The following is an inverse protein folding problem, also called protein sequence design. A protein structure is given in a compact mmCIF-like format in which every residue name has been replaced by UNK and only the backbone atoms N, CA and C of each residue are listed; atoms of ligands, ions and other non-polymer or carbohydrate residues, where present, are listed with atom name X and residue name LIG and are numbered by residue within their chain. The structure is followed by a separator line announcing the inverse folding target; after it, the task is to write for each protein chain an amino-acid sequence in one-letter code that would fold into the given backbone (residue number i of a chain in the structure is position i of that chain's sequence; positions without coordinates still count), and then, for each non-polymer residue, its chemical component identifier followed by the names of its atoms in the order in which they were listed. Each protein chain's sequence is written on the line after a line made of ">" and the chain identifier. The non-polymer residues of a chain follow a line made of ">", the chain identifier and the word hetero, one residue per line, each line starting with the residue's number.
data_IF_639201855736
#
_entry.id   IF_639201855736
#
_cell.length_a   1.000
_cell.length_b   1.000
_cell.length_c   1.000
_cell.angle_alpha   90.00
_cell.angle_beta   90.00
_cell.angle_gamma   90.00
#
_symmetry.space_group_name_H-M   'P 1'
#
loop_
_entity.id
_entity.type
_entity.pdbx_description
1 polymer ?
#
# COMPACT_ATOMS: atom_id res chain seq x y z
N UNK A 1 -6.35 21.56 20.06
CA UNK A 1 -5.31 21.97 18.91
C UNK A 1 -4.34 22.71 18.58
N UNK A 2 -3.46 21.79 18.23
CA UNK A 2 -2.05 22.07 17.80
C UNK A 2 -1.71 23.10 16.80
N UNK A 3 -0.55 23.67 16.89
CA UNK A 3 -0.51 24.61 15.41
C UNK A 3 -0.26 24.14 14.43
N UNK A 4 0.35 22.71 14.31
CA UNK A 4 0.54 21.71 13.58
C UNK A 4 -1.23 21.54 12.47
N UNK A 5 -1.93 21.06 13.96
CA UNK A 5 -3.52 20.87 13.22
C UNK A 5 -3.93 21.98 12.75
N UNK A 6 -3.54 23.33 13.14
CA UNK A 6 -4.22 24.33 12.15
C UNK A 6 -3.54 24.63 10.68
N UNK A 7 -2.35 24.51 10.72
CA UNK A 7 -1.51 24.33 9.59
C UNK A 7 -1.98 23.44 8.44
N UNK A 8 -2.47 21.91 8.79
CA UNK A 8 -3.29 21.06 8.37
C UNK A 8 -4.58 21.43 8.01
N UNK A 9 -4.97 21.89 8.63
CA UNK A 9 -6.63 22.39 7.76
C UNK A 9 -6.05 23.93 7.02
N UNK A 10 -5.65 24.66 7.04
CA UNK A 10 -5.18 25.66 6.59
C UNK A 10 -4.96 25.74 4.97
N UNK A 11 -3.69 24.52 4.99
CA UNK A 11 -3.29 24.21 3.90
C UNK A 11 -4.11 23.12 3.02
N UNK A 12 -4.24 21.94 3.89
CA UNK A 12 -5.20 20.79 3.36
C UNK A 12 -6.53 20.64 3.63
N UNK A 13 -7.25 21.95 3.42
CA UNK A 13 -8.45 22.31 3.68
C UNK A 13 -9.34 21.12 3.20
N UNK A 14 -9.38 20.46 2.34
CA UNK A 14 -10.23 19.90 1.58
C UNK A 14 -9.92 17.96 1.83
N UNK A 15 -8.54 18.04 2.70
CA UNK A 15 -8.20 16.69 2.49
C UNK A 15 -7.50 16.04 4.19
N UNK A 16 -8.15 17.22 4.67
CA UNK A 16 -7.48 17.18 6.17
C UNK A 16 -9.02 16.57 7.09
N UNK A 17 -8.69 15.31 7.71
CA UNK A 17 -9.02 14.56 8.62
C UNK A 17 -8.92 14.65 10.18
N UNK A 18 -9.87 15.20 10.42
CA UNK A 18 -9.76 14.58 12.21
C UNK A 18 -9.95 13.19 12.54
N UNK A 19 -8.84 12.38 13.16
CA UNK A 19 -8.90 10.95 13.40
C UNK A 19 -9.77 10.44 14.21
N UNK A 20 -10.02 11.30 15.33
CA UNK A 20 -10.72 10.84 16.48
C UNK A 20 -12.41 10.00 15.71
N UNK A 21 -12.42 11.36 14.24
CA UNK A 21 -13.88 11.01 13.99
C UNK A 21 -14.19 9.58 13.51
N UNK A 22 -12.70 9.13 12.81
CA UNK A 22 -13.49 7.78 12.03
C UNK A 22 -12.73 6.71 12.92
N UNK A 23 -12.78 6.97 13.64
CA UNK A 23 -12.86 6.00 14.89
C UNK A 23 -13.88 5.28 15.68
N UNK A 24 -15.15 6.86 15.79
CA UNK A 24 -16.55 6.81 16.13
C UNK A 24 -16.97 6.30 15.36
N UNK A 25 -16.82 6.27 14.01
CA UNK A 25 -17.52 5.27 12.89
C UNK A 25 -17.11 4.09 12.45
N UNK A 26 -16.18 4.06 12.70
CA UNK A 26 -15.31 2.59 12.80
C UNK A 26 -15.69 1.40 14.05
N UNK A 27 -16.46 2.10 14.95
CA UNK A 27 -17.02 0.82 15.61
C UNK A 27 -18.14 0.04 15.25
N UNK A 28 -18.47 0.25 13.80
CA UNK A 28 -19.34 -0.28 13.43
C UNK A 28 -18.54 -1.60 13.12
N UNK A 29 -19.43 -2.72 13.88
CA UNK A 29 -18.95 -4.10 13.72
C UNK A 29 -18.54 -5.13 12.55
N UNK A 30 -18.44 -4.11 10.81
CA UNK A 30 -18.50 -4.01 9.81
C UNK A 30 -16.48 -3.54 9.51
N UNK A 31 -15.64 -4.92 8.63
CA UNK A 31 -14.81 -4.69 8.50
C UNK A 31 -14.70 -3.76 6.92
N UNK A 32 -14.95 -2.44 7.32
CA UNK A 32 -14.68 -1.35 5.83
C UNK A 32 -12.98 -0.99 6.06
N UNK A 33 -12.42 -0.85 4.85
CA UNK A 33 -11.10 -0.16 4.86
C UNK A 33 -11.21 1.28 5.59
N UNK A 34 -9.93 1.74 5.83
CA UNK A 34 -10.02 2.83 6.47
C UNK A 34 -10.38 4.65 5.13
N UNK A 35 -9.97 4.41 4.49
CA UNK A 35 -10.09 5.23 3.11
C UNK A 35 -11.88 5.08 2.81
N UNK A 36 -12.36 4.59 2.84
CA UNK A 36 -13.84 4.20 2.79
C UNK A 36 -14.57 4.66 4.13
N UNK A 37 -13.91 4.94 4.93
CA UNK A 37 -14.37 5.24 6.46
C UNK A 37 -14.10 7.31 6.34
N UNK A 38 -12.94 7.36 5.86
CA UNK A 38 -12.11 8.92 5.55
C UNK A 38 -13.57 9.25 5.03
N UNK A 39 -13.80 8.40 3.65
CA UNK A 39 -14.56 9.58 2.92
C UNK A 39 -16.21 9.28 3.37
N UNK A 40 -16.54 8.41 3.59
CA UNK A 40 -17.57 8.16 4.96
C UNK A 40 -17.65 10.00 6.15
N UNK A 41 -16.73 9.92 6.69
CA UNK A 41 -16.23 11.39 7.48
C UNK A 41 -16.74 12.49 6.98
N UNK A 42 -15.87 12.46 5.89
CA UNK A 42 -15.98 13.38 4.99
C UNK A 42 -17.36 14.20 4.43
N UNK A 43 -18.22 12.53 3.91
CA UNK A 43 -19.01 13.39 2.97
C UNK A 43 -20.14 13.76 4.12
N UNK A 44 -20.54 13.34 5.65
CA UNK A 44 -21.39 13.41 6.57
C UNK A 44 -21.22 14.64 7.70
N UNK A 45 -19.53 15.47 7.56
CA UNK A 45 -19.23 16.42 7.92
C UNK A 45 -19.87 17.67 7.68
N UNK A 46 -20.24 18.23 8.59
CA UNK A 46 -20.61 19.92 8.59
C UNK A 46 -19.64 20.72 8.04
N UNK A 47 -19.81 22.23 7.57
CA UNK A 47 -18.91 22.83 7.06
C UNK A 47 -18.12 23.75 8.92
N UNK A 48 -18.56 23.01 10.22
CA UNK A 48 -18.13 23.50 11.08
C UNK A 48 -17.34 22.20 11.82
N UNK A 49 -17.12 21.02 11.24
CA UNK A 49 -16.53 20.09 11.63
C UNK A 49 -16.99 18.99 12.10
N UNK A 50 -18.19 19.17 12.58
CA UNK A 50 -19.43 18.15 13.48
C UNK A 50 -19.80 17.07 12.29
N UNK A 51 -19.36 15.75 12.69
CA UNK A 51 -20.02 14.23 11.82
C UNK A 51 -21.66 14.18 12.73
N UNK A 52 -22.61 13.87 11.64
CA UNK A 52 -23.38 13.19 12.19
C UNK A 52 -23.36 11.45 11.74
N UNK A 53 -23.22 11.48 12.95
CA UNK A 53 -22.66 9.82 13.12
C UNK A 53 -23.80 8.81 12.98
N UNK A 54 -25.39 9.43 13.21
CA UNK A 54 -26.65 8.26 12.93
C UNK A 54 -26.62 8.48 11.42
N UNK A 55 -26.71 9.27 10.46
CA UNK A 55 -26.59 9.36 8.88
C UNK A 55 -25.70 8.98 8.60
N UNK A 56 -23.80 8.21 9.08
CA UNK A 56 -23.09 7.55 8.83
C UNK A 56 -23.45 6.13 8.77
N UNK A 57 -24.15 5.83 10.05
CA UNK A 57 -24.23 4.52 10.41
C UNK A 57 -26.07 3.93 9.47
N UNK A 58 -26.57 4.85 9.20
CA UNK A 58 -28.24 4.73 8.35
C UNK A 58 -27.40 4.11 6.75
N UNK A 59 -26.43 5.02 6.73
CA UNK A 59 -25.92 5.07 5.51
C UNK A 59 -24.78 3.76 5.23
N UNK A 60 -24.45 2.90 5.69
CA UNK A 60 -24.06 2.10 5.96
C UNK A 60 -24.63 0.96 6.20
N UNK A 61 -25.52 0.77 7.01
CA UNK A 61 -27.03 0.04 7.47
C UNK A 61 -28.03 -0.24 5.94
N UNK A 62 -28.16 0.55 5.60
CA UNK A 62 -28.55 0.95 4.33
C UNK A 62 -27.86 -0.22 2.73
N UNK A 63 -26.76 0.41 2.76
CA UNK A 63 -26.31 0.44 1.27
C UNK A 63 -24.98 -0.74 1.37
N UNK A 64 -24.18 -0.77 2.38
CA UNK A 64 -23.04 -1.63 2.42
C UNK A 64 -23.81 -3.16 2.74
N UNK A 65 -23.82 -3.92 1.83
CA UNK A 65 -24.77 -5.56 1.87
C UNK A 65 -23.96 -6.01 3.25
N UNK A 66 -24.60 -7.43 3.65
CA UNK A 66 -23.98 -8.51 4.41
C UNK A 66 -24.47 -9.64 3.63
N UNK A 67 -22.84 -10.30 3.04
CA UNK A 67 -22.72 -11.44 2.17
C UNK A 67 -23.13 -12.55 2.46
N UNK A 68 -23.99 -12.73 3.86
CA UNK A 68 -24.69 -13.61 3.99
C UNK A 68 -26.33 -13.91 3.73
N UNK A 69 -26.86 -12.27 3.28
CA UNK A 69 -27.93 -12.10 3.16
C UNK A 69 -27.86 -11.65 1.77
N UNK A 70 -27.01 -11.88 0.61
CA UNK A 70 -27.53 -11.45 -0.66
C UNK A 70 -28.21 -12.61 -1.76
N UNK A 71 -29.24 -13.10 -0.65
CA UNK A 71 -30.65 -13.90 -1.84
C UNK A 71 -31.35 -12.83 -1.31
N UNK A 72 -31.80 -11.99 -0.61
CA UNK A 72 -32.49 -11.02 0.11
C UNK A 72 -32.25 -9.63 -0.85
N UNK A 73 -30.77 -9.35 -1.50
CA UNK A 73 -30.72 -8.36 -2.40
C UNK A 73 -31.21 -9.00 -3.94
N UNK A 74 -31.10 -10.18 -4.34
CA UNK A 74 -31.48 -11.07 -5.21
C UNK A 74 -33.18 -10.71 -5.26
N UNK A 75 -33.48 -11.07 -4.37
CA UNK A 75 -35.31 -10.49 -4.29
C UNK A 75 -35.67 -9.35 -4.55
N UNK A 76 -35.41 -8.46 -4.41
CA UNK A 76 -35.37 -6.93 -3.94
C UNK A 76 -34.81 -6.60 -5.68
N UNK A 77 -34.18 -7.05 -6.07
CA UNK A 77 -33.69 -6.83 -7.69
C UNK A 77 -34.44 -7.54 -8.37
N UNK A 78 -35.03 -8.88 -7.95
CA UNK A 78 -35.90 -9.81 -9.16
C UNK A 78 -37.36 -9.01 -9.19
N UNK A 79 -38.02 -8.48 -8.00
CA UNK A 79 -39.00 -7.39 -7.90
C UNK A 79 -39.14 -6.55 -8.57
N UNK A 80 -37.96 -6.06 -9.05
CA UNK A 80 -37.87 -4.90 -10.07
C UNK A 80 -37.01 -3.91 -9.80
N UNK A 81 -36.45 -3.61 -8.20
CA UNK A 81 -36.16 -2.89 -7.40
C UNK A 81 -34.94 -2.46 -7.88
N UNK A 82 -34.19 -1.28 -7.40
CA UNK A 82 -32.96 -0.41 -8.03
C UNK A 82 -32.55 -0.46 -6.79
N UNK A 83 -31.41 -1.25 -6.69
CA UNK A 83 -30.46 -2.05 -5.59
C UNK A 83 -29.49 -0.53 -5.29
N UNK A 84 -29.09 -0.02 -4.32
CA UNK A 84 -27.99 0.79 -3.86
C UNK A 84 -26.79 0.07 -2.86
N UNK A 85 -25.45 -0.20 -3.98
CA UNK A 85 -24.71 -1.33 -3.11
C UNK A 85 -23.33 -0.58 -3.25
N UNK A 86 -22.65 -0.34 -1.97
CA UNK A 86 -21.46 -0.31 -1.42
C UNK A 86 -20.66 -1.93 -1.77
N UNK A 87 -19.77 -1.55 -2.92
CA UNK A 87 -18.69 -2.74 -3.21
C UNK A 87 -17.34 -2.39 -3.76
N UNK A 88 -16.32 -3.64 -4.19
CA UNK A 88 -15.73 -2.96 -4.78
C UNK A 88 -15.49 -3.83 -6.53
N UNK A 89 -16.10 -2.82 -6.70
CA UNK A 89 -16.21 -3.00 -8.50
C UNK A 89 -14.86 -3.12 -8.89
N UNK A 90 -15.57 -4.34 -10.15
CA UNK A 90 -14.43 -3.94 -11.34
C UNK A 90 -14.90 -4.23 -12.69
N UNK A 91 -14.34 -4.10 -14.00
CA UNK A 91 -14.75 -4.06 -15.54
C UNK A 91 -13.89 -4.90 -16.13
N UNK A 92 -14.29 -5.86 -16.81
CA UNK A 92 -13.13 -6.91 -17.90
C UNK A 92 -13.85 -6.65 -18.84
N UNK A 93 -12.76 -6.52 -19.85
CA UNK A 93 -13.20 -6.61 -21.27
C UNK A 93 -13.66 -8.22 -22.25
N UNK A 94 -14.37 -8.39 -22.20
CA UNK A 94 -14.93 -9.55 -23.49
C UNK A 94 -14.40 -9.20 -24.58
N UNK A 95 -13.39 -9.20 -25.35
CA UNK A 95 -13.07 -8.88 -26.72
C UNK A 95 -14.08 -9.88 -27.52
N UNK A 96 -13.47 -10.94 -27.11
CA UNK A 96 -14.70 -12.46 -28.20
C UNK A 96 -16.26 -12.01 -28.57
N UNK A 97 -17.07 -11.58 -26.79
CA UNK A 97 -18.54 -11.37 -27.35
C UNK A 97 -18.49 -9.66 -27.45
N UNK A 98 -17.44 -8.74 -27.19
CA UNK A 98 -17.17 -7.47 -27.74
C UNK A 98 -18.49 -6.72 -26.46
N UNK A 99 -17.98 -7.18 -25.29
CA UNK A 99 -18.94 -6.59 -23.96
C UNK A 99 -18.29 -6.72 -22.86
N UNK A 100 -18.50 -5.56 -22.03
CA UNK A 100 -17.79 -5.31 -21.01
C UNK A 100 -18.46 -5.78 -19.37
N UNK A 101 -17.73 -6.91 -18.55
CA UNK A 101 -18.38 -7.77 -17.88
C UNK A 101 -17.71 -6.86 -16.46
N UNK A 102 -18.99 -6.57 -15.54
CA UNK A 102 -19.25 -5.94 -14.50
C UNK A 102 -19.02 -7.22 -13.44
N UNK A 103 -17.98 -7.10 -12.36
CA UNK A 103 -17.74 -7.66 -11.25
C UNK A 103 -18.32 -7.43 -9.96
N UNK A 104 -18.91 -7.93 -9.38
CA UNK A 104 -19.88 -7.31 -8.30
C UNK A 104 -19.92 -8.45 -6.95
N UNK A 105 -18.36 -8.67 -6.10
CA UNK A 105 -17.67 -9.50 -5.55
C UNK A 105 -19.05 -9.36 -4.31
N UNK A 106 -19.50 -8.63 -3.66
CA UNK A 106 -20.60 -8.62 -2.47
C UNK A 106 -21.74 -9.61 -3.56
N UNK A 107 -22.07 -10.18 -4.73
CA UNK A 107 -23.08 -10.51 -5.08
C UNK A 107 -22.66 -12.07 -5.12
N UNK A 108 -21.55 -12.27 -5.63
CA UNK A 108 -20.25 -13.07 -6.29
C UNK A 108 -21.04 -13.25 -7.77
N UNK A 109 -21.57 -12.12 -8.43
CA UNK A 109 -21.98 -11.98 -9.63
C UNK A 109 -20.77 -11.67 -10.88
N UNK A 110 -20.00 -12.15 -11.73
CA UNK A 110 -19.17 -11.89 -12.33
C UNK A 110 -19.65 -11.62 -13.95
N UNK A 111 -20.14 -11.27 -14.20
CA UNK A 111 -20.67 -10.78 -16.22
C UNK A 111 -22.26 -9.74 -15.72
N UNK A 112 -21.76 -8.81 -14.89
CA UNK A 112 -23.23 -7.93 -14.52
C UNK A 112 -23.22 -6.90 -16.13
N UNK A 113 -23.98 -6.82 -16.44
CA UNK A 113 -23.76 -5.63 -17.41
C UNK A 113 -23.63 -4.01 -16.68
N UNK A 114 -22.64 -2.89 -17.53
CA UNK A 114 -22.68 -1.72 -17.73
C UNK A 114 -22.08 -0.97 -18.77
N UNK A 115 -22.71 0.03 -18.85
CA UNK A 115 -22.60 0.96 -19.90
C UNK A 115 -21.33 1.44 -20.15
N UNK A 116 -20.78 1.85 -21.46
CA UNK A 116 -19.58 2.07 -22.08
C UNK A 116 -19.69 3.71 -20.92
N UNK A 117 -20.48 4.46 -21.19
CA UNK A 117 -20.71 5.92 -20.65
C UNK A 117 -19.86 5.84 -18.81
N UNK A 118 -20.65 4.88 -17.97
CA UNK A 118 -19.70 4.77 -17.06
C UNK A 118 -18.27 4.23 -16.56
N UNK A 119 -18.07 3.29 -17.50
CA UNK A 119 -16.55 2.86 -17.33
C UNK A 119 -15.85 4.05 -18.35
N UNK A 120 -16.55 5.34 -19.21
CA UNK A 120 -15.51 6.45 -19.90
C UNK A 120 -15.78 7.03 -18.36
N UNK A 121 -16.61 7.49 -17.95
CA UNK A 121 -16.60 8.11 -16.79
C UNK A 121 -15.50 7.64 -16.07
N UNK A 122 -15.22 6.66 -15.48
CA UNK A 122 -14.79 5.66 -14.24
C UNK A 122 -13.55 4.98 -14.79
N UNK A 123 -12.95 5.48 -15.61
CA UNK A 123 -11.95 4.54 -16.45
C UNK A 123 -10.92 3.63 -15.46
N UNK A 124 -10.93 3.68 -14.00
CA UNK A 124 -10.33 2.75 -13.20
C UNK A 124 -10.96 1.65 -12.64
N UNK A 125 -12.01 1.70 -13.55
CA UNK A 125 -13.08 0.34 -13.19
C UNK A 125 -12.09 -0.65 -13.75
N UNK A 126 -11.80 0.04 -15.22
CA UNK A 126 -10.72 -1.16 -15.77
C UNK A 126 -9.15 -1.28 -15.19
N UNK A 127 -8.65 -0.48 -14.67
CA UNK A 127 -7.59 -0.84 -13.93
C UNK A 127 -7.71 -1.45 -12.89
N UNK A 128 -8.72 -2.11 -11.88
CA UNK A 128 -8.79 -2.40 -10.73
C UNK A 128 -10.03 -2.66 -10.07
N UNK A 129 -10.06 -2.95 -8.68
CA UNK A 129 -10.92 -3.30 -7.84
C UNK A 129 -11.26 -1.25 -7.21
N UNK A 130 -12.72 -0.76 -7.95
CA UNK A 130 -12.94 0.20 -7.42
C UNK A 130 -13.95 0.81 -6.51
N UNK A 131 -13.93 0.95 -4.92
CA UNK A 131 -15.26 1.17 -4.29
C UNK A 131 -15.82 2.55 -4.86
N UNK A 132 -17.16 1.74 -4.33
CA UNK A 132 -18.25 3.08 -4.91
C UNK A 132 -19.52 2.57 -4.38
N UNK A 133 -20.28 3.71 -4.62
CA UNK A 133 -22.11 3.12 -4.52
C UNK A 133 -22.46 2.79 -5.84
N UNK A 134 -22.39 1.47 -6.01
CA UNK A 134 -23.44 1.01 -7.52
C UNK A 134 -24.85 0.84 -7.17
N UNK A 135 -25.74 1.83 -8.28
CA UNK A 135 -26.80 1.62 -8.46
C UNK A 135 -27.37 0.13 -9.22
N UNK A 136 -27.53 -0.62 -8.65
CA UNK A 136 -28.21 -2.18 -9.23
C UNK A 136 -29.49 -1.96 -9.83
N UNK A 137 -30.03 -2.66 -11.11
CA UNK A 137 -30.76 -2.46 -11.68
C UNK A 137 -30.88 -4.29 -12.31
N UNK A 138 -31.84 -4.99 -12.27
CA UNK A 138 -32.04 -6.48 -12.68
C UNK A 138 -33.45 -5.86 -14.35
N UNK A 139 -33.26 -6.73 -15.38
CA UNK A 139 -34.21 -6.74 -16.45
C UNK A 139 -34.59 -8.18 -16.94
N UNK A 140 -35.35 -8.57 -17.35
CA UNK A 140 -35.36 -10.00 -17.52
C UNK A 140 -36.69 -9.90 -18.73
N UNK A 141 -36.23 -9.72 -20.46
CA UNK A 141 -36.70 -9.97 -21.25
C UNK A 141 -37.38 -11.07 -21.81
N UNK A 142 -38.46 -11.14 -22.99
CA UNK A 142 -39.15 -12.10 -23.01
C UNK A 142 -38.12 -13.09 -24.02
N UNK A 143 -37.99 -13.82 -23.75
CA UNK A 143 -37.07 -14.93 -24.93
C UNK A 143 -35.18 -14.52 -24.37
N UNK A 144 -35.06 -13.80 -23.46
CA UNK A 144 -33.72 -13.74 -22.88
C UNK A 144 -33.22 -13.75 -21.49
N UNK A 145 -31.99 -13.72 -21.38
CA UNK A 145 -31.60 -14.36 -19.65
C UNK A 145 -31.56 -13.05 -19.17
N UNK A 146 -32.11 -13.61 -17.76
CA UNK A 146 -32.10 -11.87 -16.72
C UNK A 146 -30.55 -11.77 -16.58
N UNK A 147 -30.72 -10.24 -16.55
CA UNK A 147 -29.42 -9.47 -16.66
C UNK A 147 -29.44 -8.32 -15.68
N UNK A 148 -28.29 -8.57 -14.87
CA UNK A 148 -27.91 -7.45 -13.96
C UNK A 148 -27.25 -6.36 -14.31
N UNK A 149 -27.30 -5.37 -14.20
CA UNK A 149 -26.96 -3.74 -14.61
C UNK A 149 -26.48 -3.07 -13.65
N UNK A 150 -25.44 -2.22 -14.01
CA UNK A 150 -25.17 -1.27 -12.80
C UNK A 150 -25.28 0.01 -13.93
N UNK A 151 -26.41 0.83 -13.08
CA UNK A 151 -26.77 2.06 -14.08
C UNK A 151 -26.97 3.48 -13.46
N UNK A 152 -26.07 2.92 -12.45
CA UNK A 152 -25.32 4.44 -12.09
C UNK A 152 -24.28 4.11 -10.71
N UNK A 153 -22.67 4.77 -10.98
CA UNK A 153 -21.83 4.32 -10.32
C UNK A 153 -21.36 5.83 -9.79
N UNK A 154 -21.25 6.03 -8.25
CA UNK A 154 -20.52 6.65 -7.76
C UNK A 154 -19.08 6.12 -6.96
N UNK A 155 -17.89 6.77 -7.72
CA UNK A 155 -16.65 6.14 -6.99
C UNK A 155 -16.67 6.63 -5.14
N UNK A 156 -16.48 6.20 -4.26
CA UNK A 156 -15.91 6.19 -3.20
C UNK A 156 -14.21 6.98 -2.89
N UNK A 157 -14.29 7.95 -4.16
CA UNK A 157 -12.81 8.61 -3.49
C UNK A 157 -12.76 10.32 -3.22
N UNK A 158 -11.90 10.43 -2.93
CA UNK A 158 -11.77 12.28 -2.61
C UNK A 158 -11.67 12.91 -4.43
N UNK A 159 -11.45 14.21 -4.07
CA UNK A 159 -11.27 15.35 -4.86
C UNK A 159 -9.90 14.64 -5.72
N UNK A 160 -9.84 15.75 -6.72
CA UNK A 160 -8.97 15.69 -7.22
C UNK A 160 -7.70 15.73 -6.94
N UNK A 161 -6.56 14.97 -7.13
CA UNK A 161 -5.56 14.68 -6.15
C UNK A 161 -4.58 16.06 -7.25
N UNK A 162 -4.22 17.12 -6.75
CA UNK A 162 -3.15 17.71 -6.77
C UNK A 162 -1.55 17.73 -6.48
N UNK A 163 -0.38 16.87 -7.05
CA UNK A 163 0.66 16.55 -6.64
C UNK A 163 1.34 17.78 -6.48
N UNK A 164 1.21 18.50 -7.63
CA UNK A 164 2.16 20.38 -7.57
C UNK A 164 1.90 20.98 -5.94
N UNK A 165 0.44 20.70 -6.23
CA UNK A 165 0.11 21.56 -4.76
C UNK A 165 0.65 20.98 -3.62
N UNK A 166 0.82 19.21 -3.78
CA UNK A 166 1.11 18.88 -1.93
C UNK A 166 2.65 18.76 -1.94
N UNK A 167 3.47 19.24 -3.73
CA UNK A 167 4.70 19.32 -3.55
C UNK A 167 5.22 20.96 -2.70
N UNK A 168 4.26 21.86 -3.69
CA UNK A 168 4.43 23.00 -3.07
C UNK A 168 4.04 23.34 -1.21
N UNK A 169 2.82 22.69 -1.05
CA UNK A 169 2.78 22.44 0.62
C UNK A 169 4.01 22.29 1.28
N UNK A 170 5.33 21.60 1.27
CA UNK A 170 5.99 20.90 1.66
C UNK A 170 6.88 21.86 2.22
N UNK A 171 7.05 23.59 1.70
CA UNK A 171 7.47 24.51 2.21
C UNK A 171 6.92 25.34 3.08
N UNK A 172 5.72 24.93 3.86
CA UNK A 172 4.87 25.46 4.96
C UNK A 172 4.98 24.64 5.92
N UNK A 173 6.07 23.74 6.50
CA UNK A 173 6.23 22.99 7.11
C UNK A 173 8.09 22.97 7.44
N UNK A 174 8.16 22.82 8.73
CA UNK A 174 9.46 22.35 9.09
C UNK A 174 9.53 20.64 9.14
N UNK A 175 10.93 20.45 9.07
CA UNK A 175 10.55 19.09 8.36
C UNK A 175 10.15 18.02 9.67
N UNK A 176 10.03 18.37 10.89
CA UNK A 176 9.78 17.57 11.86
C UNK A 176 8.22 18.15 12.01
N UNK A 177 7.64 18.90 11.83
CA UNK A 177 5.90 18.98 10.91
C UNK A 177 5.35 17.88 10.30
N UNK A 178 6.07 18.05 9.23
CA UNK A 178 5.99 17.19 8.26
C UNK A 178 6.20 15.48 8.22
N UNK A 179 6.98 15.39 8.90
CA UNK A 179 7.77 13.86 9.46
C UNK A 179 6.23 13.36 9.90
N UNK A 180 5.85 14.39 11.11
CA UNK A 180 4.30 14.66 12.16
C UNK A 180 3.28 14.08 11.48
N UNK A 181 3.19 14.81 10.32
CA UNK A 181 2.06 14.97 9.62
C UNK A 181 1.80 13.48 8.83
N UNK A 182 3.46 12.62 8.30
CA UNK A 182 3.22 11.78 7.56
C UNK A 182 2.77 10.63 8.59
N UNK A 183 3.38 10.29 9.68
CA UNK A 183 2.78 9.63 10.64
C UNK A 183 1.62 9.40 11.39
N UNK A 184 0.82 10.91 11.14
CA UNK A 184 -0.45 11.03 11.93
C UNK A 184 -1.72 10.42 10.25
N UNK A 185 -0.88 10.91 9.64
CA UNK A 185 -1.63 10.21 8.00
C UNK A 185 -1.57 8.40 8.28
N UNK A 186 -0.83 8.31 8.37
CA UNK A 186 -0.46 6.52 8.64
C UNK A 186 -1.24 6.12 9.98
N UNK A 187 -1.99 6.83 10.44
CA UNK A 187 -3.04 6.66 11.74
C UNK A 187 -1.89 6.07 12.91
N UNK A 188 -0.81 6.89 13.35
CA UNK A 188 -0.35 6.91 14.44
C UNK A 188 0.23 8.50 15.22
N UNK A 189 0.46 8.52 16.53
CA UNK A 189 0.47 9.35 17.42
C UNK A 189 2.02 9.87 17.08
N UNK A 190 2.72 10.75 16.42
CA UNK A 190 3.63 11.14 16.65
C UNK A 190 4.60 10.91 17.57
N UNK A 191 4.05 11.67 18.74
CA UNK A 191 5.06 11.74 19.98
C UNK A 191 5.28 10.51 20.91
N UNK A 192 5.34 9.50 20.04
CA UNK A 192 5.33 7.95 20.53
C UNK A 192 6.96 7.44 20.28
N UNK A 193 7.12 8.20 19.31
CA UNK A 193 8.38 7.75 17.78
C UNK A 193 9.35 8.60 18.12
N UNK A 194 10.52 8.19 18.59
CA UNK A 194 11.71 8.81 18.74
C UNK A 194 11.97 9.32 16.97
N UNK A 195 13.30 10.45 16.82
CA UNK A 195 12.87 10.60 15.29
C UNK A 195 13.93 9.55 14.34
N UNK A 196 14.66 8.69 15.23
CA UNK A 196 15.09 7.24 14.52
C UNK A 196 13.88 6.61 14.05
N UNK A 197 13.03 6.09 14.89
CA UNK A 197 12.10 5.55 14.67
C UNK A 197 10.38 6.05 13.81
N UNK A 198 10.80 7.49 14.00
CA UNK A 198 10.29 8.09 12.51
C UNK A 198 10.05 7.82 11.34
N UNK A 199 11.52 7.92 11.26
CA UNK A 199 12.38 7.49 9.98
C UNK A 199 11.78 5.81 9.88
N UNK A 200 12.20 4.73 10.38
CA UNK A 200 11.69 3.50 10.66
C UNK A 200 10.25 3.42 9.62
N UNK A 201 9.40 4.90 10.34
CA UNK A 201 7.73 3.92 10.17
C UNK A 201 7.43 4.76 8.68
N UNK A 202 8.23 5.86 8.43
CA UNK A 202 8.21 6.70 6.94
C UNK A 202 8.90 5.62 6.13
N UNK A 203 9.88 4.80 6.14
CA UNK A 203 10.57 3.78 5.72
C UNK A 203 9.52 2.81 5.00
N UNK A 204 8.57 2.25 5.94
CA UNK A 204 7.75 1.43 5.32
C UNK A 204 6.81 1.89 4.00
N UNK A 205 6.93 3.40 3.78
CA UNK A 205 6.21 3.85 2.59
C UNK A 205 6.67 3.69 1.22
N UNK A 206 8.17 3.54 1.53
CA UNK A 206 9.29 3.51 0.81
C UNK A 206 8.65 2.27 -1.06
N UNK A 207 7.75 1.20 -0.71
CA UNK A 207 7.46 0.64 -1.56
C UNK A 207 6.41 0.98 -2.25
N UNK A 208 5.60 2.29 -1.92
CA UNK A 208 4.57 2.63 -2.55
C UNK A 208 4.81 4.13 -3.14
N UNK A 209 5.81 4.90 -2.76
CA UNK A 209 6.25 5.56 -3.33
C UNK A 209 7.30 5.75 -4.29
N UNK A 210 8.00 4.58 -4.71
CA UNK A 210 9.06 4.42 -5.79
C UNK A 210 9.12 2.43 -6.28
N UNK A 211 9.27 2.54 -7.90
CA UNK A 211 8.61 1.24 -8.41
C UNK A 211 10.17 0.26 -8.00
N UNK A 212 9.91 -0.75 -7.37
CA UNK A 212 10.03 -2.32 -7.32
C UNK A 212 11.07 -2.11 -5.99
N UNK A 213 10.76 -1.04 -4.93
CA UNK A 213 11.73 -1.35 -3.55
C UNK A 213 10.97 -2.39 -2.80
N UNK A 214 11.94 -3.49 -2.98
CA UNK A 214 11.43 -4.85 -1.73
C UNK A 214 12.14 -4.61 -0.55
N UNK A 215 11.63 -5.31 0.21
CA UNK A 215 11.50 -4.91 1.70
C UNK A 215 11.19 -6.32 2.93
N UNK A 216 12.02 -6.50 3.71
CA UNK A 216 11.12 -7.27 4.52
C UNK A 216 11.55 -6.72 6.13
N UNK A 217 10.73 -6.80 6.64
CA UNK A 217 9.90 -6.13 8.49
C UNK A 217 9.82 -7.57 8.61
N UNK A 218 10.85 -7.39 9.83
CA UNK A 218 10.75 -8.55 11.23
C UNK A 218 10.10 -7.40 12.32
N UNK A 219 9.24 -7.74 13.03
CA UNK A 219 8.48 -7.04 14.03
C UNK A 219 7.95 -8.35 15.00
N UNK A 220 7.88 -7.78 16.68
CA UNK A 220 7.11 -8.36 17.71
C UNK A 220 5.57 -8.53 17.37
N UNK A 221 4.63 -9.30 17.75
CA UNK A 221 3.61 -8.95 17.60
C UNK A 221 2.95 -7.39 18.35
N UNK A 222 2.11 -7.03 17.55
CA UNK A 222 1.75 -5.79 18.11
C UNK A 222 1.90 -4.37 17.56
N UNK A 223 3.45 -4.11 16.66
CA UNK A 223 3.81 -3.41 15.93
C UNK A 223 2.83 -2.82 14.72
N UNK A 224 1.74 -3.11 14.28
CA UNK A 224 1.28 -2.82 13.26
C UNK A 224 1.68 -2.63 12.23
N UNK A 225 2.79 -4.10 12.01
CA UNK A 225 3.39 -4.03 10.50
C UNK A 225 2.60 -4.30 9.57
N UNK A 226 1.45 -4.64 9.32
CA UNK A 226 0.01 -4.52 8.19
C UNK A 226 -0.54 -3.80 7.77
N UNK A 227 -0.90 -3.16 8.98
CA UNK A 227 -2.19 -1.87 9.17
C UNK A 227 -1.45 -0.85 8.25
N UNK A 228 -0.37 -0.56 7.86
CA UNK A 228 0.35 0.45 7.03
C UNK A 228 -0.47 0.47 5.69
N UNK A 229 -0.03 -1.23 5.30
CA UNK A 229 -0.17 -1.12 3.78
C UNK A 229 -1.48 -1.70 3.58
N UNK A 230 -2.26 -1.96 4.10
CA UNK A 230 -4.14 -2.61 4.58
C UNK A 230 -4.87 -1.44 4.61
N UNK A 231 -4.56 0.00 5.73
CA UNK A 231 -5.50 1.06 5.45
C UNK A 231 -4.83 2.34 4.94
N UNK A 232 -3.81 2.25 4.06
CA UNK A 232 -2.94 3.51 3.99
C UNK A 232 -3.49 3.75 2.19
N UNK A 233 -3.35 2.12 1.52
CA UNK A 233 -2.97 2.89 0.21
C UNK A 233 -4.03 1.39 -0.41
N UNK A 234 -4.74 1.51 -1.68
CA UNK A 234 -5.69 0.97 -2.63
C UNK A 234 -4.90 0.33 -3.42
N UNK A 235 -3.67 0.49 -3.68
CA UNK A 235 -2.36 -0.25 -4.85
C UNK A 235 -2.03 -0.85 -4.01
N UNK A 236 -2.02 -1.18 -2.69
CA UNK A 236 -0.91 -3.02 -1.92
C UNK A 236 -2.15 -3.90 -2.51
N UNK A 237 -1.74 -5.31 -2.76
CA UNK A 237 -2.19 -6.62 -2.53
C UNK A 237 -1.56 -6.95 -1.42
N UNK A 238 -2.23 -6.91 -0.21
CA UNK A 238 -1.95 -7.75 0.66
C UNK A 238 -2.27 -9.73 0.69
N UNK A 239 -1.63 -10.47 1.22
CA UNK A 239 -1.70 -11.98 1.35
C UNK A 239 -1.56 -12.40 2.36
N UNK A 240 -2.01 -12.69 3.37
CA UNK A 240 -2.41 -12.92 4.77
C UNK A 240 -2.57 -14.59 4.69
N UNK A 241 -1.44 -15.41 5.19
CA UNK A 241 -1.82 -17.19 4.99
C UNK A 241 -2.18 -17.52 3.73
N UNK A 242 -2.62 -18.93 3.63
CA UNK A 242 -3.48 -19.78 2.37
C UNK A 242 -1.94 -19.68 1.53
N UNK A 243 -3.07 -20.14 0.09
CA UNK A 243 -1.77 -21.31 -0.75
C UNK A 243 -1.33 -19.70 -1.78
N UNK A 244 -0.57 -19.46 -1.94
CA UNK A 244 -0.45 -18.87 -2.98
C UNK A 244 0.79 -19.06 -4.09
N UNK A 245 -0.48 -19.04 -5.50
CA UNK A 245 -0.06 -20.28 -6.77
C UNK A 245 1.08 -18.95 -7.73
N UNK A 246 2.02 -19.54 -8.96
CA UNK A 246 2.35 -18.92 -9.67
C UNK A 246 1.57 -18.48 -10.33
N UNK A 247 0.40 -18.93 -10.60
CA UNK A 247 -0.72 -18.19 -12.10
C UNK A 247 -1.32 -16.84 -11.27
N UNK A 248 -1.78 -17.37 -10.02
CA UNK A 248 -2.27 -15.71 -9.11
C UNK A 248 -1.15 -14.74 -8.78
N UNK A 249 0.07 -14.89 -8.99
CA UNK A 249 1.19 -13.87 -8.57
C UNK A 249 1.89 -13.17 -9.77
N UNK A 250 1.46 -14.25 -10.90
CA UNK A 250 2.42 -13.90 -11.99
C UNK A 250 1.79 -13.60 -13.12
N UNK A 251 0.93 -15.07 -13.49
CA UNK A 251 0.48 -14.92 -14.81
C UNK A 251 -0.49 -16.42 -15.01
N UNK A 252 -1.94 -16.23 -15.17
CA UNK A 252 -2.83 -17.64 -15.51
C UNK A 252 -2.54 -18.04 -17.08
N UNK A 253 -2.44 -19.16 -17.22
CA UNK A 253 -2.31 -19.68 -19.00
C UNK A 253 -3.79 -19.66 -19.42
N UNK A 254 -4.53 -20.43 -18.12
CA UNK A 254 -5.64 -20.83 -18.62
C UNK A 254 -6.56 -19.50 -19.08
N UNK A 255 -6.41 -18.47 -18.22
CA UNK A 255 -7.08 -17.28 -18.77
C UNK A 255 -6.72 -16.30 -19.36
N UNK A 256 -5.26 -16.60 -20.02
CA UNK A 256 -4.54 -15.85 -20.86
C UNK A 256 -4.26 -14.62 -19.73
N UNK A 257 -4.35 -14.55 -18.44
CA UNK A 257 -4.23 -12.83 -17.53
C UNK A 257 -2.96 -13.05 -16.71
N UNK A 258 -2.35 -11.64 -16.35
CA UNK A 258 -1.75 -11.18 -15.60
C UNK A 258 -2.15 -11.11 -14.18
N UNK A 259 -1.21 -11.63 -13.43
CA UNK A 259 -1.32 -12.37 -11.94
C UNK A 259 -1.19 -10.29 -11.21
N UNK A 260 -1.86 -10.56 -10.07
CA UNK A 260 -1.70 -9.42 -8.73
C UNK A 260 -0.34 -8.53 -9.40
N UNK A 261 1.04 -8.89 -9.49
CA UNK A 261 2.06 -8.52 -9.26
C UNK A 261 1.87 -7.11 -10.74
N UNK A 262 1.09 -7.06 -11.62
CA UNK A 262 1.27 -6.53 -12.78
C UNK A 262 0.21 -5.58 -12.41
N UNK A 263 -0.42 -5.35 -11.96
CA UNK A 263 -1.91 -4.73 -11.21
C UNK A 263 -1.65 -3.53 -9.69
N UNK A 264 -0.34 -3.64 -9.24
CA UNK A 264 -0.64 -3.23 -8.00
C UNK A 264 0.84 -2.89 -7.66
N UNK A 265 0.99 -1.41 -6.78
CA UNK A 265 2.65 -1.03 -6.77
C UNK A 265 3.20 -1.45 -5.48
N UNK A 266 2.24 -2.27 -4.87
CA UNK A 266 3.18 -3.47 -4.08
C UNK A 266 2.66 -4.78 -3.58
N UNK A 267 3.14 -5.86 -3.25
CA UNK A 267 2.65 -6.89 -2.94
C UNK A 267 3.48 -7.30 -1.75
N UNK A 268 2.32 -7.19 -0.87
CA UNK A 268 2.85 -7.65 1.22
C UNK A 268 2.47 -9.14 1.15
N UNK A 269 3.61 -9.78 1.76
CA UNK A 269 3.18 -11.21 2.53
C UNK A 269 3.57 -10.99 3.78
N UNK A 270 2.23 -10.60 4.11
CA UNK A 270 2.34 -10.81 5.64
C UNK A 270 2.24 -12.53 6.41
N UNK A 271 2.49 -12.28 7.67
CA UNK A 271 2.60 -13.46 8.53
C UNK A 271 3.51 -14.20 7.19
N UNK A 272 4.19 -13.86 6.74
CA UNK A 272 5.19 -15.07 5.91
C UNK A 272 5.09 -16.56 6.20
N UNK A 273 5.74 -16.36 7.51
CA UNK A 273 5.91 -17.50 7.97
C UNK A 273 4.27 -18.83 7.67
N UNK A 274 3.27 -18.43 7.62
CA UNK A 274 1.77 -18.86 7.62
C UNK A 274 1.47 -19.54 6.09
N UNK A 275 2.19 -18.86 5.31
CA UNK A 275 2.08 -18.87 3.61
C UNK A 275 2.68 -19.83 2.95
N UNK A 276 1.77 -21.06 2.47
CA UNK A 276 2.77 -21.76 1.13
C UNK A 276 2.37 -21.25 -0.29
N UNK A 277 3.96 -21.90 -0.53
CA UNK A 277 3.58 -21.84 -1.93
C UNK A 277 3.26 -22.99 -2.29
N UNK A 278 2.65 -23.33 -3.69
CA UNK A 278 2.47 -24.53 -3.92
C UNK A 278 3.12 -25.34 -4.75
N UNK A 279 3.95 -24.67 -5.50
CA UNK A 279 5.69 -24.75 -6.25
C UNK A 279 6.17 -23.80 -5.35
N UNK A 280 7.29 -23.95 -4.39
CA UNK A 280 8.02 -22.95 -3.89
C UNK A 280 8.91 -22.74 -4.70
N UNK A 281 10.28 -23.31 -5.33
CA UNK A 281 11.27 -23.38 -6.34
C UNK A 281 10.68 -22.63 -7.56
N UNK A 282 9.28 -22.69 -8.02
CA UNK A 282 9.25 -22.09 -9.78
C UNK A 282 8.63 -20.77 -9.23
N UNK A 283 8.35 -20.53 -8.00
CA UNK A 283 7.88 -18.91 -7.38
C UNK A 283 9.16 -18.43 -7.46
N UNK A 284 9.69 -18.44 -6.86
CA UNK A 284 11.35 -18.21 -6.09
C UNK A 284 12.42 -17.78 -6.88
N UNK A 285 12.40 -19.01 -8.24
CA UNK A 285 12.52 -18.63 -9.49
C UNK A 285 12.27 -17.11 -10.40
N UNK A 286 11.04 -17.37 -10.37
CA UNK A 286 10.45 -16.15 -11.29
C UNK A 286 10.25 -15.00 -10.41
N UNK A 287 10.46 -15.04 -9.21
CA UNK A 287 10.75 -14.37 -8.19
C UNK A 287 11.86 -13.47 -8.28
N UNK A 288 13.44 -14.32 -8.15
CA UNK A 288 14.72 -14.25 -8.21
C UNK A 288 14.82 -13.01 -9.33
N UNK A 289 14.36 -13.01 -11.15
CA UNK A 289 14.06 -12.51 -12.26
C UNK A 289 13.51 -11.20 -12.22
N UNK A 290 12.00 -11.17 -11.57
CA UNK A 290 11.80 -10.08 -11.29
C UNK A 290 11.80 -9.22 -10.25
N UNK A 291 12.90 -9.50 -9.06
CA UNK A 291 13.34 -8.83 -7.92
C UNK A 291 14.94 -8.05 -8.88
N UNK A 292 15.44 -8.80 -9.65
CA UNK A 292 16.31 -8.47 -10.40
C UNK A 292 16.44 -7.11 -11.37
N UNK A 293 14.94 -7.61 -12.28
CA UNK A 293 15.19 -6.68 -13.80
C UNK A 293 13.57 -6.26 -13.64
N UNK A 294 12.69 -6.35 -12.58
CA UNK A 294 11.20 -6.04 -13.12
C UNK A 294 10.66 -6.79 -13.95
N UNK A 295 11.50 -8.07 -14.67
CA UNK A 295 10.81 -8.89 -15.80
C UNK A 295 10.36 -10.90 -15.16
N UNK A 296 9.28 -11.10 -15.06
CA UNK A 296 9.21 -12.74 -14.69
C UNK A 296 8.66 -13.73 -16.25
N UNK A 297 8.94 -14.56 -16.32
CA UNK A 297 8.68 -15.55 -17.05
C UNK A 297 7.70 -16.98 -16.47
N UNK A 298 6.95 -17.41 -17.16
CA UNK A 298 5.78 -18.54 -17.16
C UNK A 298 5.93 -19.19 -18.34
N UNK A 299 6.76 -19.88 -18.36
CA UNK A 299 6.71 -20.78 -19.92
C UNK A 299 7.05 -19.81 -21.18
N UNK A 300 6.68 -19.81 -21.42
CA UNK A 300 6.43 -19.21 -22.69
C UNK A 300 5.99 -17.33 -22.93
N UNK A 301 5.55 -17.12 -22.04
CA UNK A 301 4.95 -15.80 -21.47
C UNK A 301 6.15 -15.15 -20.89
N UNK A 302 6.12 -13.54 -21.16
CA UNK A 302 7.57 -12.96 -20.39
C UNK A 302 6.35 -11.46 -20.30
N UNK A 303 6.87 -11.12 -18.68
CA UNK A 303 5.58 -9.89 -18.64
C UNK A 303 7.02 -9.04 -17.80
N UNK A 304 6.64 -7.71 -17.96
CA UNK A 304 7.00 -6.42 -16.82
C UNK A 304 6.12 -6.32 -15.86
N UNK A 305 6.71 -5.85 -14.79
CA UNK A 305 5.46 -5.28 -14.15
C UNK A 305 6.44 -3.95 -12.79
N UNK A 306 6.36 -3.46 -11.90
CA UNK A 306 6.44 -2.19 -11.12
C UNK A 306 6.61 -2.46 -9.80
N UNK A 307 5.50 -3.25 -9.58
CA UNK A 307 5.15 -3.71 -7.76
C UNK A 307 6.76 -4.13 -7.14
N UNK A 308 6.47 -3.36 -6.11
CA UNK A 308 7.66 -3.48 -4.84
C UNK A 308 7.01 -4.83 -4.33
N UNK A 309 8.01 -5.58 -3.50
CA UNK A 309 7.65 -6.66 -2.87
C UNK A 309 8.08 -6.71 -1.16
N UNK A 310 7.01 -6.56 -0.03
CA UNK A 310 7.56 -6.74 1.21
C UNK A 310 7.13 -8.06 1.88
N UNK A 311 7.91 -8.18 2.67
CA UNK A 311 7.92 -9.62 3.64
C UNK A 311 7.91 -9.38 5.23
N UNK A 312 6.73 -9.13 5.34
CA UNK A 312 6.15 -8.91 7.11
C UNK A 312 6.64 -10.31 7.76
N UNK A 313 7.63 -10.60 8.84
CA UNK A 313 7.20 -11.84 9.27
C UNK A 313 7.49 -11.09 10.90
N UNK A 314 6.98 -12.24 11.80
CA UNK A 314 7.26 -11.80 13.32
C UNK A 314 8.37 -12.51 14.22
N UNK A 315 9.36 -11.88 14.82
CA UNK A 315 10.42 -12.23 15.09
C UNK A 315 10.42 -12.60 17.15
N UNK A 316 10.18 -13.88 17.14
CA UNK A 316 10.96 -13.96 18.68
C UNK A 316 11.74 -13.00 19.72
N UNK A 317 11.21 -12.20 21.02
CA UNK A 317 12.27 -11.56 21.66
C UNK A 317 12.40 -12.00 22.91
N UNK A 318 13.70 -11.14 23.11
CA UNK A 318 14.13 -12.05 24.55
C UNK A 318 13.48 -11.03 25.91
N UNK A 319 13.79 -11.29 27.13
CA UNK A 319 13.42 -10.50 28.24
C UNK A 319 13.74 -8.93 28.42
N UNK A 320 14.97 -8.49 27.28
CA UNK A 320 15.20 -7.39 27.42
C UNK A 320 14.70 -6.51 25.92
N UNK A 321 13.51 -7.26 25.37
CA UNK A 321 12.91 -6.65 24.07
C UNK A 321 13.78 -6.85 22.72
N UNK A 322 15.42 -7.90 22.68
CA UNK A 322 16.14 -8.22 22.02
C UNK A 322 15.51 -9.14 20.76
N UNK A 323 15.53 -9.19 19.30
CA UNK A 323 16.17 -10.35 19.31
C UNK A 323 16.15 -11.63 19.91
N UNK A 324 15.90 -12.75 19.68
CA UNK A 324 16.82 -14.13 20.75
C UNK A 324 17.84 -14.58 19.64
N UNK A 325 17.54 -14.61 18.33
CA UNK A 325 18.87 -15.15 17.42
C UNK A 325 20.08 -13.90 16.88
N UNK A 326 20.53 -14.43 16.51
CA UNK A 326 21.54 -13.52 15.56
C UNK A 326 20.84 -13.30 14.44
N UNK A 327 20.47 -14.60 13.74
CA UNK A 327 20.00 -15.15 12.36
C UNK A 327 18.76 -14.74 12.27
N UNK A 328 18.13 -13.26 12.13
CA UNK A 328 16.93 -13.01 12.45
C UNK A 328 15.96 -13.72 10.76
N UNK A 329 16.31 -14.00 9.72
CA UNK A 329 16.00 -14.68 8.73
C UNK A 329 15.62 -16.25 9.09
N UNK A 330 15.93 -16.58 10.17
CA UNK A 330 15.40 -18.17 10.52
C UNK A 330 14.46 -18.30 10.86
N UNK A 331 13.34 -17.01 10.55
CA UNK A 331 12.02 -16.80 11.16
C UNK A 331 11.75 -16.49 9.63
N UNK A 332 12.02 -16.19 8.78
CA UNK A 332 11.41 -16.57 7.05
C UNK A 332 11.06 -18.36 6.63
N UNK A 333 9.92 -18.60 5.59
CA UNK A 333 9.90 -19.94 5.60
C UNK A 333 11.13 -20.44 4.47
N UNK A 334 11.73 -21.67 4.63
CA UNK A 334 12.85 -22.22 4.31
C UNK A 334 13.39 -21.42 2.37
N UNK A 335 12.06 -21.90 1.36
CA UNK A 335 12.04 -21.40 0.52
C UNK A 335 12.17 -19.71 0.48
N UNK A 336 12.16 -19.11 1.25
CA UNK A 336 12.79 -17.79 1.77
C UNK A 336 14.07 -17.19 1.77
N UNK A 337 14.59 -18.46 2.54
CA UNK A 337 15.67 -18.06 2.95
C UNK A 337 17.02 -18.26 2.18
N UNK A 338 16.83 -18.49 0.87
CA UNK A 338 18.04 -18.44 -0.36
C UNK A 338 18.86 -17.48 0.16
N UNK A 339 20.03 -17.02 -0.03
CA UNK A 339 20.91 -15.80 0.16
C UNK A 339 20.94 -15.24 -1.19
N UNK A 340 21.03 -16.03 -2.54
CA UNK A 340 20.34 -15.21 -3.89
C UNK A 340 19.11 -14.85 -3.83
N UNK A 341 18.08 -15.34 -3.14
CA UNK A 341 16.88 -14.47 -3.11
C UNK A 341 16.58 -13.52 -2.04
N UNK A 342 17.32 -13.30 -0.93
CA UNK A 342 16.96 -12.18 0.44
C UNK A 342 18.66 -11.57 -0.23
N UNK A 343 18.89 -11.51 -1.39
CA UNK A 343 20.49 -10.10 -1.74
C UNK A 343 19.71 -9.46 -2.66
N UNK A 344 18.50 -9.60 -3.13
CA UNK A 344 17.82 -9.01 -4.20
C UNK A 344 16.84 -8.01 -3.06
N UNK A 345 16.64 -8.15 -2.08
CA UNK A 345 15.78 -6.74 -0.81
C UNK A 345 16.59 -5.70 -0.98
N UNK A 346 16.38 -4.65 -0.95
CA UNK A 346 16.64 -3.34 -1.04
C UNK A 346 17.17 -3.01 0.21
N UNK A 347 16.10 -3.09 1.44
CA UNK A 347 15.95 -3.26 2.98
C UNK A 347 16.07 -3.86 3.63
N UNK A 348 15.93 -4.12 5.01
CA UNK A 348 16.28 -4.93 6.11
C UNK A 348 15.30 -3.79 7.17
N UNK A 349 14.06 -3.79 7.71
CA UNK A 349 13.68 -2.79 8.10
C UNK A 349 13.68 -3.53 9.46
N UNK A 350 14.18 -2.89 10.72
CA UNK A 350 14.31 -3.34 12.16
C UNK A 350 13.04 -3.22 13.22
N UNK A 351 12.00 -3.79 12.68
CA UNK A 351 10.55 -3.79 13.37
C UNK A 351 10.59 -4.23 14.52
N UNK A 352 11.64 -4.46 15.23
CA UNK A 352 11.62 -4.83 16.46
C UNK A 352 11.90 -3.51 17.54
N UNK A 353 12.61 -2.70 16.28
CA UNK A 353 13.02 -1.27 17.33
C UNK A 353 11.97 -0.09 17.14
N UNK A 354 10.64 -0.53 16.33
CA UNK A 354 9.51 0.01 16.57
C UNK A 354 8.25 -0.25 18.33
N UNK A 355 8.21 0.42 19.00
CA UNK A 355 7.54 0.13 20.28
C UNK A 355 6.05 -0.05 19.48
N UNK A 356 5.85 -1.42 20.60
CA UNK A 356 4.19 -2.20 20.54
C UNK A 356 3.27 -1.03 20.83
N UNK A 357 2.25 -1.19 19.83
CA UNK A 357 1.36 -0.40 19.77
C UNK A 357 0.50 -0.59 21.17
N UNK A 358 0.55 -0.01 22.17
CA UNK A 358 -0.38 -0.01 23.24
C UNK A 358 -2.02 0.90 23.39
N UNK A 359 -2.91 1.04 24.27
CA UNK A 359 -3.81 1.89 24.34
C UNK A 359 -3.24 3.38 24.24
N UNK A 360 -3.26 3.94 23.90
CA UNK A 360 -2.48 5.77 23.94
C UNK A 360 -1.82 5.66 22.37
N UNK A 361 -1.19 4.71 21.93
CA UNK A 361 -0.33 5.00 20.50
C UNK A 361 -1.19 5.18 19.48
N UNK A 362 -2.28 4.49 19.43
CA UNK A 362 -3.11 4.64 18.09
C UNK A 362 -4.05 6.41 18.43
N UNK A 363 -3.69 6.93 19.47
CA UNK A 363 -4.94 7.60 19.78
C UNK A 363 -4.61 9.25 19.54
N UNK A 364 -4.01 9.40 18.86
CA UNK A 364 -3.70 10.83 17.82
C UNK A 364 -5.39 11.03 17.19
N UNK A 365 -6.16 12.71 18.09
CA UNK A 365 -7.28 12.91 18.54
C UNK A 365 -7.40 14.51 17.07
N UNK A 366 -6.15 14.78 16.84
CA UNK A 366 -6.12 15.64 15.71
C UNK A 366 -6.20 15.56 14.00
N UNK A 367 -5.81 16.44 13.73
CA UNK A 367 -5.88 16.37 12.23
C UNK A 367 -4.97 15.81 11.46
N UNK A 368 -5.00 15.05 10.21
CA UNK A 368 -4.31 14.31 9.47
C UNK A 368 -4.74 14.53 7.97
N UNK A 369 -4.02 14.16 6.62
CA UNK A 369 -4.52 14.17 5.54
C UNK A 369 -5.22 12.93 5.66
N UNK A 370 -6.23 12.82 4.77
CA UNK A 370 -7.43 11.47 4.57
C UNK A 370 -6.17 10.27 3.88
N UNK A 371 -6.57 9.12 3.93
CA UNK A 371 -6.17 7.79 3.32
C UNK A 371 -6.05 7.71 1.77
N UNK A 372 -6.78 8.00 1.43
CA UNK A 372 -7.02 7.97 -0.12
C UNK A 372 -6.31 9.20 -0.98
N UNK A 373 -6.27 10.29 -0.09
CA UNK A 373 -5.83 11.16 -1.18
C UNK A 373 -4.02 10.92 -0.91
N UNK A 374 -3.48 11.21 0.12
CA UNK A 374 -2.25 10.25 0.12
C UNK A 374 -1.87 9.37 -0.41
N UNK A 375 -2.70 8.39 -0.34
CA UNK A 375 -2.43 7.32 -1.57
C UNK A 375 -1.98 7.78 -2.74
N UNK A 376 -2.89 8.45 -2.88
CA UNK A 376 -2.88 8.92 -4.53
C UNK A 376 -1.65 9.87 -4.91
N UNK A 377 -1.66 10.72 -4.03
CA UNK A 377 -0.13 11.13 -3.98
C UNK A 377 0.99 10.66 -3.75
N UNK A 378 1.22 9.30 -3.36
CA UNK A 378 2.39 8.39 -3.21
C UNK A 378 2.59 7.30 -4.40
N UNK A 379 1.03 7.71 -5.03
CA UNK A 379 1.25 6.29 -6.44
C UNK A 379 1.90 7.78 -7.46
N UNK A 380 1.32 8.68 -7.48
CA UNK A 380 1.71 9.68 -8.75
C UNK A 380 3.33 9.98 -8.58
N UNK A 381 3.82 10.09 -7.13
CA UNK A 381 5.36 10.29 -6.61
C UNK A 381 6.15 9.30 -7.34
N UNK A 382 5.59 7.83 -7.98
CA UNK A 382 6.14 6.85 -7.95
C UNK A 382 6.98 7.27 -9.59
N UNK A 383 6.17 7.66 -10.18
CA UNK A 383 6.66 8.08 -11.58
C UNK A 383 7.42 9.29 -11.79
N UNK A 384 8.07 9.71 -10.76
CA UNK A 384 9.15 10.79 -10.76
C UNK A 384 10.44 10.39 -10.49
N UNK A 385 10.96 10.41 -11.78
CA UNK A 385 12.62 10.07 -11.91
C UNK A 385 13.57 11.14 -11.51
N UNK A 386 13.10 12.55 -11.49
CA UNK A 386 13.85 13.68 -10.90
C UNK A 386 14.64 13.64 -9.26
N UNK A 387 13.81 12.89 -8.53
CA UNK A 387 14.42 12.27 -7.53
C UNK A 387 15.36 11.39 -7.00
N UNK A 388 15.51 9.88 -8.04
CA UNK A 388 16.58 9.45 -8.50
C UNK A 388 17.81 10.11 -9.34
N UNK A 389 17.88 10.50 -9.73
CA UNK A 389 18.57 11.82 -10.95
C UNK A 389 19.38 12.61 -10.06
N UNK A 390 18.70 12.87 -9.20
CA UNK A 390 19.22 13.64 -7.55
C UNK A 390 19.89 13.32 -6.91
N UNK A 391 19.46 12.03 -6.31
CA UNK A 391 20.40 11.00 -5.60
C UNK A 391 21.63 11.20 -5.96
N UNK A 392 21.65 10.42 -7.44
CA UNK A 392 22.72 9.74 -8.39
C UNK A 392 24.09 10.86 -9.11
N UNK A 393 23.52 12.08 -8.57
CA UNK A 393 24.40 13.23 -9.05
C UNK A 393 25.25 13.69 -7.21
N UNK A 394 24.35 13.63 -6.47
CA UNK A 394 25.10 14.25 -5.18
C UNK A 394 25.87 12.61 -4.13
N UNK A 395 25.80 11.62 -4.48
CA UNK A 395 26.20 10.13 -4.23
C UNK A 395 27.08 9.39 -4.69
N UNK A 396 28.43 9.37 -4.55
CA UNK A 396 29.76 8.33 -5.08
C UNK A 396 29.80 6.88 -4.09
N UNK A 397 29.83 6.09 -4.88
CA UNK A 397 30.22 4.72 -4.29
C UNK A 397 31.66 4.43 -5.07
N UNK A 398 32.29 3.22 -3.88
CA UNK A 398 33.75 2.89 -4.96
C UNK A 398 33.58 2.32 -6.07
N UNK A 399 34.27 2.26 -7.07
CA UNK A 399 34.83 1.52 -8.36
C UNK A 399 34.13 -0.10 -8.21
N UNK A 400 34.94 -0.84 -6.78
CA UNK A 400 34.29 -2.10 -6.75
C UNK A 400 33.19 -2.39 -6.01
N UNK A 401 32.39 -1.53 -5.60
CA UNK A 401 31.24 -1.48 -4.93
C UNK A 401 30.07 -2.66 -5.77
N UNK A 402 29.56 -3.09 -4.61
CA UNK A 402 28.43 -4.47 -5.49
C UNK A 402 27.23 -3.33 -6.08
N UNK A 403 27.17 -3.78 -7.17
CA UNK A 403 26.13 -3.21 -8.07
C UNK A 403 24.31 -2.82 -7.35
N UNK A 404 24.56 -3.53 -7.00
CA UNK A 404 23.13 -4.32 -6.65
C UNK A 404 23.09 -3.80 -5.05
N UNK A 405 24.15 -3.54 -4.35
CA UNK A 405 24.14 -2.64 -3.07
C UNK A 405 23.95 -0.96 -3.62
N UNK A 406 24.67 -0.51 -4.34
CA UNK A 406 24.25 0.64 -4.59
C UNK A 406 23.32 0.97 -4.91
N UNK A 407 22.61 0.82 -6.43
CA UNK A 407 21.07 0.46 -6.66
C UNK A 407 20.04 0.60 -5.61
N UNK A 408 20.13 -0.63 -4.56
CA UNK A 408 19.47 -0.65 -3.24
C UNK A 408 19.37 0.72 -2.64
N UNK A 409 20.84 1.24 -2.54
CA UNK A 409 20.82 2.45 -1.37
C UNK A 409 20.59 3.28 -2.08
N UNK A 410 20.58 3.73 -3.37
CA UNK A 410 20.02 4.83 -4.19
C UNK A 410 18.70 5.20 -4.42
N UNK A 411 18.11 3.34 -4.95
CA UNK A 411 16.36 3.22 -4.67
C UNK A 411 15.33 4.12 -3.39
N UNK A 412 15.95 3.52 -1.99
CA UNK A 412 16.06 3.71 -0.74
C UNK A 412 16.13 5.03 -0.40
N UNK A 413 16.98 5.96 -0.92
CA UNK A 413 17.27 6.93 -0.52
C UNK A 413 16.30 8.09 -1.36
N UNK A 414 15.69 7.88 -2.58
CA UNK A 414 15.59 8.34 -3.73
C UNK A 414 13.61 8.19 -3.29
N UNK A 415 13.12 7.33 -2.39
CA UNK A 415 12.05 6.75 -1.92
C UNK A 415 11.76 7.88 -0.61
N UNK A 416 12.67 8.06 0.11
CA UNK A 416 12.86 8.65 1.35
C UNK A 416 12.86 10.42 0.70
N UNK A 417 13.85 11.01 0.23
CA UNK A 417 13.50 12.40 -0.35
C UNK A 417 12.36 12.38 -1.10
N UNK A 418 11.27 11.35 -1.75
CA UNK A 418 10.18 11.82 -2.50
C UNK A 418 9.07 11.80 -1.23
N UNK A 419 9.38 11.11 -0.17
CA UNK A 419 8.33 11.20 1.01
C UNK A 419 9.20 12.88 2.20
N UNK A 420 10.30 12.52 2.43
CA UNK A 420 10.16 14.05 2.85
C UNK A 420 10.62 15.52 2.25
N UNK A 421 11.31 15.21 1.48
CA UNK A 421 11.84 16.85 0.76
C UNK A 421 11.42 16.07 -0.72
N UNK A 422 9.56 16.08 -1.13
CA UNK A 422 9.08 15.91 -2.78
C UNK A 422 9.21 17.50 -3.72
N UNK A 423 10.06 17.99 -2.54
CA UNK A 423 10.25 19.41 -3.71
C UNK A 423 11.34 19.69 -3.68
N UNK A 424 12.32 18.54 -3.53
CA UNK A 424 13.68 18.51 -3.70
C UNK A 424 14.90 19.92 -2.74
N UNK A 425 14.29 20.99 -2.04
CA UNK A 425 14.98 21.67 -1.18
C UNK A 425 15.09 21.26 0.38
N UNK A 426 16.57 21.34 -0.43
CA UNK A 426 17.07 20.42 1.54
C UNK A 426 18.81 20.60 1.38
N UNK A 427 19.59 20.91 1.81
CA UNK A 427 20.84 20.53 1.98
C UNK A 427 21.65 19.62 2.01
N UNK A 428 22.79 18.62 1.66
CA UNK A 428 23.11 17.48 1.72
C UNK A 428 23.60 16.85 2.96
N UNK A 429 23.27 17.54 4.05
CA UNK A 429 23.46 17.57 5.49
C UNK A 429 22.12 16.80 5.88
N UNK A 430 21.17 17.41 5.48
CA UNK A 430 19.90 16.46 5.50
C UNK A 430 19.25 15.07 4.67
N UNK A 431 19.94 15.65 3.47
CA UNK A 431 19.72 14.33 2.52
C UNK A 431 20.56 13.14 3.20
N UNK A 432 21.34 13.37 3.94
CA UNK A 432 22.82 12.36 4.35
C UNK A 432 22.14 11.87 5.45
N UNK A 433 21.27 13.01 6.28
CA UNK A 433 20.98 12.27 8.00
C UNK A 433 19.52 11.53 7.70
N UNK A 434 18.69 12.47 6.69
CA UNK A 434 17.02 12.16 6.76
C UNK A 434 16.80 10.95 5.62
N UNK A 435 17.82 10.28 4.61
CA UNK A 435 17.51 9.51 3.49
C UNK A 435 18.66 8.90 2.88
N UNK A 436 19.75 9.00 2.93
CA UNK A 436 20.65 8.34 2.63
C UNK A 436 21.16 7.36 3.71
N UNK A 437 21.78 7.69 5.10
CA UNK A 437 22.22 7.06 5.74
C UNK A 437 21.01 6.09 6.74
N UNK A 438 19.69 6.29 6.60
CA UNK A 438 18.90 5.04 6.94
C UNK A 438 18.82 4.42 5.82
N UNK A 439 18.78 4.29 4.48
CA UNK A 439 18.86 4.17 3.34
C UNK A 439 19.78 2.37 3.44
N UNK A 440 21.08 2.97 3.79
CA UNK A 440 22.43 2.55 3.55
C UNK A 440 22.44 1.69 5.12
N UNK A 441 21.88 1.66 6.08
CA UNK A 441 21.09 1.11 7.30
C UNK A 441 20.35 0.05 6.92
N UNK A 442 19.04 0.33 5.88
CA UNK A 442 18.36 -0.95 5.62
C UNK A 442 19.15 -2.01 4.79
N UNK A 443 20.10 -1.80 3.67
CA UNK A 443 20.41 -2.24 3.14
C UNK A 443 21.96 -2.82 3.71
N UNK A 444 22.46 -2.63 4.53
CA UNK A 444 23.88 -3.08 5.12
C UNK A 444 23.46 -4.22 6.78
N UNK A 445 21.44 -4.04 6.86
CA UNK A 445 20.92 -4.87 7.42
C UNK A 445 20.80 -6.45 6.56
N UNK A 446 20.52 -5.99 5.50
CA UNK A 446 20.34 -7.30 4.67
C UNK A 446 21.80 -8.03 4.48
N UNK A 447 23.38 -7.62 4.34
CA UNK A 447 24.05 -8.09 4.12
C UNK A 447 24.68 -8.44 5.23
N UNK A 448 24.49 -7.75 5.99
CA UNK A 448 24.99 -8.41 7.85
C UNK A 448 24.65 -10.14 8.05
N UNK A 449 22.68 -10.04 7.45
CA UNK A 449 21.99 -11.46 7.61
C UNK A 449 22.49 -12.56 6.74
N UNK A 450 23.22 -12.20 5.64
CA UNK A 450 23.48 -12.80 4.82
C UNK A 450 24.42 -13.49 4.91
N UNK A 451 25.94 -12.71 5.56
CA UNK A 451 27.31 -12.93 5.72
C UNK A 451 27.20 -13.83 6.90
N UNK A 452 26.37 -13.74 7.52
CA UNK A 452 25.80 -15.01 8.72
C UNK A 452 26.22 -16.56 8.41
N UNK A 453 25.45 -16.49 7.21
CA UNK A 453 25.10 -17.68 6.51
C UNK A 453 25.76 -18.17 5.49
N UNK A 454 26.60 -17.15 4.32
CA UNK A 454 27.16 -17.32 3.48
C UNK A 454 28.14 -16.42 3.77
N UNK A 455 29.68 -16.88 3.76
CA UNK A 455 30.81 -15.94 3.92
C UNK A 455 30.98 -14.95 2.53
N UNK A 456 30.49 -15.38 1.09
CA UNK A 456 30.88 -14.87 -0.04
C UNK A 456 30.35 -13.53 0.03
N UNK A 457 29.45 -13.44 0.89
CA UNK A 457 28.67 -11.80 1.07
C UNK A 457 29.09 -11.06 1.94
N UNK A 458 30.29 -10.06 1.89
CA UNK A 458 30.48 -9.13 2.42
C UNK A 458 29.52 -9.00 3.49
N UNK A 459 30.13 -8.21 4.99
CA UNK A 459 29.09 -7.93 6.03
C UNK A 459 28.57 -6.76 5.60
N UNK A 460 29.71 -5.79 4.72
CA UNK A 460 29.24 -3.98 5.01
C UNK A 460 28.88 -3.79 3.42
N UNK A 461 28.46 -2.59 3.36
CA UNK A 461 28.20 -1.90 2.21
C UNK A 461 29.77 -1.06 2.17
N UNK A 462 29.68 -0.74 0.70
CA UNK A 462 30.80 0.40 0.29
C UNK A 462 30.37 1.48 0.76
N UNK A 463 31.52 1.99 1.18
CA UNK A 463 31.51 3.56 1.95
C UNK A 463 31.14 4.40 0.88
N UNK A 464 29.64 5.16 1.05
CA UNK A 464 29.33 6.33 0.23
C UNK A 464 29.90 7.85 0.35
N UNK A 465 30.20 8.52 -0.83
CA UNK A 465 30.40 9.73 -0.33
C UNK A 465 29.26 10.85 -1.16
N UNK A 466 29.23 11.58 -0.58
CA UNK A 466 28.51 13.02 -0.88
C UNK A 466 29.20 13.81 -1.74
N UNK A 467 28.61 14.05 -3.25
CA UNK A 467 29.39 15.21 -3.87
C UNK A 467 28.36 16.56 -3.76
N UNK A 468 29.42 17.46 -3.49
CA UNK A 468 28.62 19.06 -4.43
C UNK A 468 27.94 19.27 -5.21
#
# INVERSE_FOLDING_TARGET
>A
MSDLDKKIIDIFKDVAIRKSLTKKVGLTDRALPSFIIDWLVSRYMDQNGNLNIGKVNTFIEKHLPDRTKKQLIYDRLFRGEKVKIIDAYKVEIDLKRGEYKLLIPCLDINNAEISSLITEENPKLLLGNVWGVGTLQYTLEEGKEGKVSMIEFKPMESVKTDLDYFIQARQNFTLQEWMDLIIKTMGYNPNFYTEQQKIWMIARLTPLVHPRINLIELAPKGTGKSSVFSKLSRYCWLISGGIVTRAQLFYNMAEKRAGIIAFFDTIVLDEVQTIRFQKPEEIIGALKGYLASGEFKVMGYQGTAEAGFVLLANIPMNADNRPKSKFLFETLPYFCRETAFLDRFHGFLPGWDLPKIKKGTLEYEGYALRADYFSEILHQLRSKNSHLEFVKRHISFPSEAYIRDVKAVESLTAALLKLLFPDLNLDLDLLNQYCLRPAFLLRKGIKGQLNLVDPEYPSEVGEYKLLE
#
